data_IF_942877581383
#
_entry.id   IF_942877581383
#
_cell.length_a   1.000
_cell.length_b   1.000
_cell.length_c   1.000
_cell.angle_alpha   90.00
_cell.angle_beta   90.00
_cell.angle_gamma   90.00
#
_symmetry.space_group_name_H-M   'P 1'
#
loop_
_entity.id
_entity.type
_entity.pdbx_description
1 polymer ?
#
# COMPACT_ATOMS: atom_id res chain seq x y z
N UNK A 1 32.71 92.73 -26.94
CA UNK A 1 33.84 91.28 -27.56
C UNK A 1 34.32 91.01 -25.92
N UNK A 2 33.37 89.67 -26.27
CA UNK A 2 34.10 88.38 -25.50
C UNK A 2 33.98 88.47 -23.91
N UNK A 3 33.34 87.11 -23.72
CA UNK A 3 33.81 86.19 -22.18
C UNK A 3 32.28 86.37 -21.52
N UNK A 4 31.21 85.79 -21.51
CA UNK A 4 30.62 85.66 -19.95
C UNK A 4 30.06 84.02 -19.84
N UNK A 5 30.98 83.53 -19.29
CA UNK A 5 30.84 81.98 -18.78
C UNK A 5 29.18 81.53 -18.44
N UNK A 6 28.40 80.61 -18.57
CA UNK A 6 27.20 80.36 -18.60
C UNK A 6 27.55 79.00 -17.76
N UNK A 7 27.38 78.79 -16.80
CA UNK A 7 27.18 77.35 -15.70
C UNK A 7 25.84 76.44 -16.45
N UNK A 8 26.48 75.56 -16.73
CA UNK A 8 25.38 74.09 -16.48
C UNK A 8 24.30 74.03 -15.53
N UNK A 9 23.13 74.23 -15.75
CA UNK A 9 22.38 73.67 -14.89
C UNK A 9 21.65 72.25 -15.14
N UNK A 10 22.12 71.21 -14.35
CA UNK A 10 21.44 69.55 -14.30
C UNK A 10 20.08 69.77 -14.32
N UNK A 11 18.99 69.33 -15.60
CA UNK A 11 17.87 68.90 -15.23
C UNK A 11 17.79 67.66 -14.68
N UNK A 12 16.84 67.47 -13.28
CA UNK A 12 16.35 66.42 -13.14
C UNK A 12 15.01 66.21 -13.71
N UNK A 13 15.59 64.48 -14.51
CA UNK A 13 14.01 64.29 -15.19
C UNK A 13 13.77 63.40 -13.89
N UNK A 14 11.98 63.95 -13.21
CA UNK A 14 11.88 62.99 -12.62
C UNK A 14 10.82 62.50 -13.55
N UNK A 15 11.15 61.00 -13.63
CA UNK A 15 9.80 60.18 -14.45
C UNK A 15 8.89 59.97 -13.62
N UNK A 16 7.44 59.62 -14.28
CA UNK A 16 6.07 59.87 -13.83
C UNK A 16 6.24 58.30 -13.34
N UNK A 17 5.20 58.44 -12.13
CA UNK A 17 4.40 57.02 -11.68
C UNK A 17 3.95 56.49 -12.71
N UNK A 18 4.22 55.39 -13.12
CA UNK A 18 3.27 54.13 -13.37
C UNK A 18 3.81 53.46 -14.64
N UNK A 19 4.80 52.47 -14.29
CA UNK A 19 4.54 50.53 -15.07
C UNK A 19 4.52 49.84 -13.57
N UNK A 20 3.28 49.37 -13.48
CA UNK A 20 2.35 48.19 -13.41
C UNK A 20 3.50 47.05 -12.94
N UNK A 21 4.03 46.78 -11.98
CA UNK A 21 4.53 45.39 -11.23
C UNK A 21 3.74 45.23 -10.75
N UNK A 22 2.65 44.29 -10.67
CA UNK A 22 2.29 43.58 -9.32
C UNK A 22 2.73 42.18 -10.04
N UNK A 23 3.89 42.10 -9.20
CA UNK A 23 4.42 40.58 -9.02
C UNK A 23 3.49 40.03 -7.78
N UNK A 24 2.46 39.46 -8.49
CA UNK A 24 1.28 38.27 -7.52
C UNK A 24 3.52 37.45 -7.27
N UNK A 25 3.71 37.39 -6.48
CA UNK A 25 4.47 36.09 -6.23
C UNK A 25 3.43 35.17 -5.43
N UNK A 26 3.09 34.31 -6.74
CA UNK A 26 3.09 33.04 -5.98
C UNK A 26 3.72 32.02 -5.82
N UNK A 27 3.48 32.36 -4.40
CA UNK A 27 4.33 31.71 -3.73
C UNK A 27 3.18 30.26 -3.81
N UNK A 28 3.94 29.30 -4.50
CA UNK A 28 3.90 27.61 -4.56
C UNK A 28 4.14 27.48 -2.94
N UNK A 29 3.83 27.79 -1.97
CA UNK A 29 3.61 27.15 -0.76
C UNK A 29 2.93 25.40 -1.42
N UNK A 30 4.15 24.99 -2.35
CA UNK A 30 4.39 23.40 -1.72
C UNK A 30 3.60 22.57 -0.38
N UNK A 31 2.96 23.31 0.30
CA UNK A 31 2.47 22.22 1.45
C UNK A 31 3.44 21.05 1.07
N UNK A 32 4.21 20.80 1.85
CA UNK A 32 4.85 18.84 2.20
C UNK A 32 3.57 17.96 1.82
N UNK A 33 3.48 17.76 0.81
CA UNK A 33 2.12 16.69 1.32
C UNK A 33 2.83 15.65 1.71
N UNK A 34 1.64 15.61 3.16
CA UNK A 34 1.48 14.71 3.75
C UNK A 34 1.42 13.52 3.18
N UNK A 35 2.07 13.48 2.63
CA UNK A 35 2.16 11.94 1.84
C UNK A 35 2.22 11.19 2.95
N UNK A 36 0.99 10.67 3.68
CA UNK A 36 0.38 9.66 5.14
C UNK A 36 1.68 8.58 4.85
N UNK A 37 3.06 8.60 4.77
CA UNK A 37 4.06 7.74 4.87
C UNK A 37 3.45 6.58 5.72
N UNK A 38 2.81 5.44 4.95
CA UNK A 38 2.54 3.94 5.61
C UNK A 38 3.42 3.86 6.83
N UNK A 39 3.12 3.90 7.62
CA UNK A 39 3.46 3.42 9.44
C UNK A 39 4.33 2.19 8.58
N UNK A 40 5.61 2.26 8.64
CA UNK A 40 6.72 1.21 7.78
C UNK A 40 6.63 -0.09 8.96
N UNK A 41 5.11 -1.18 8.66
CA UNK A 41 5.41 -2.22 9.65
C UNK A 41 6.22 -3.29 9.50
N UNK A 42 6.09 -3.03 8.12
CA UNK A 42 7.31 -4.05 7.43
C UNK A 42 6.55 -5.31 7.23
N UNK A 43 7.17 -6.04 6.71
CA UNK A 43 6.27 -7.52 6.36
C UNK A 43 7.00 -8.99 7.00
N UNK A 44 6.30 -9.91 7.40
CA UNK A 44 6.60 -10.82 7.70
C UNK A 44 7.26 -11.91 7.03
N UNK A 45 7.71 -13.12 7.08
CA UNK A 45 8.74 -13.83 6.79
C UNK A 45 8.00 -14.63 5.27
N UNK A 46 7.09 -14.68 5.43
CA UNK A 46 5.98 -15.25 4.25
C UNK A 46 4.99 -14.16 3.23
N UNK A 47 5.81 -12.81 3.49
CA UNK A 47 5.67 -11.94 2.80
C UNK A 47 4.20 -11.05 2.69
N UNK A 48 3.51 -11.53 4.08
CA UNK A 48 2.44 -10.98 4.74
C UNK A 48 2.76 -9.71 5.26
N UNK A 49 1.59 -8.51 5.05
CA UNK A 49 1.67 -7.05 5.27
C UNK A 49 1.80 -7.20 7.46
N UNK A 50 2.84 -6.95 7.72
CA UNK A 50 2.53 -6.44 9.43
C UNK A 50 1.59 -5.58 9.14
N UNK A 51 0.89 -6.00 10.68
CA UNK A 51 -0.56 -4.67 11.49
C UNK A 51 0.05 -4.54 12.50
N UNK A 52 1.06 -4.80 13.27
CA UNK A 52 1.72 -3.99 14.23
C UNK A 52 3.56 -3.86 13.53
N UNK A 53 3.99 -3.05 14.37
CA UNK A 53 5.37 -2.97 13.82
C UNK A 53 6.70 -4.22 14.21
N UNK A 54 7.52 -4.17 13.23
CA UNK A 54 8.06 -5.22 13.59
C UNK A 54 9.25 -5.27 14.70
N UNK A 55 8.99 -6.07 16.02
CA UNK A 55 9.05 -5.08 17.32
C UNK A 55 9.87 -6.78 17.84
N UNK A 56 10.71 -6.31 18.36
CA UNK A 56 11.38 -7.54 19.21
C UNK A 56 10.74 -8.00 20.73
N UNK A 57 10.40 -8.98 20.67
CA UNK A 57 10.02 -9.98 21.35
C UNK A 57 10.45 -9.90 22.70
N UNK A 58 9.88 -9.09 24.17
CA UNK A 58 10.56 -8.45 25.27
C UNK A 58 10.85 -9.69 26.04
N UNK A 59 10.72 -11.52 26.25
CA UNK A 59 11.30 -12.30 26.28
C UNK A 59 12.15 -13.26 25.52
N UNK A 60 12.05 -13.27 24.56
CA UNK A 60 12.52 -14.04 23.20
C UNK A 60 13.37 -13.03 22.39
N UNK A 61 14.60 -13.78 22.23
CA UNK A 61 15.84 -12.97 21.39
C UNK A 61 15.23 -12.75 20.07
N UNK A 62 13.88 -12.79 19.43
CA UNK A 62 13.64 -12.56 18.00
C UNK A 62 12.88 -11.13 17.64
N UNK A 63 12.56 -10.97 16.54
CA UNK A 63 11.57 -10.06 15.70
C UNK A 63 10.16 -10.26 15.40
N UNK A 64 9.50 -10.32 15.96
CA UNK A 64 8.05 -10.45 15.41
C UNK A 64 7.03 -9.32 14.96
N UNK A 65 5.90 -9.57 14.42
CA UNK A 65 4.78 -8.87 13.52
C UNK A 65 3.43 -9.73 14.16
N UNK A 66 2.52 -8.82 14.23
CA UNK A 66 1.38 -9.64 13.46
C UNK A 66 0.58 -9.03 12.63
N UNK A 67 0.37 -10.44 12.07
CA UNK A 67 -0.65 -10.76 10.79
C UNK A 67 -1.78 -11.30 11.13
N UNK A 68 -2.51 -11.31 9.87
CA UNK A 68 -3.82 -11.58 9.70
C UNK A 68 -3.73 -13.19 9.04
N UNK A 69 -4.51 -14.24 9.47
CA UNK A 69 -4.43 -15.66 9.67
C UNK A 69 -5.77 -15.35 8.89
N UNK A 70 -5.65 -15.55 7.65
CA UNK A 70 -6.96 -15.63 6.71
C UNK A 70 -7.04 -17.41 6.69
N UNK A 71 -7.59 -17.81 8.34
CA UNK A 71 -8.11 -19.00 7.54
C UNK A 71 -9.60 -18.95 7.07
N UNK A 72 -10.51 -19.81 6.69
CA UNK A 72 -11.94 -19.35 6.63
C UNK A 72 -12.88 -19.32 7.46
N UNK A 73 -12.82 -20.02 8.53
CA UNK A 73 -13.36 -19.95 10.06
C UNK A 73 -13.44 -18.78 10.51
N UNK A 74 -12.26 -17.91 10.54
CA UNK A 74 -12.39 -16.60 12.13
C UNK A 74 -11.16 -15.96 11.03
N UNK A 75 -11.21 -14.57 11.82
CA UNK A 75 -10.04 -14.04 11.59
C UNK A 75 -9.17 -14.23 12.98
N UNK A 76 -8.04 -14.95 12.96
CA UNK A 76 -7.59 -14.80 14.05
C UNK A 76 -6.28 -14.05 14.31
N UNK A 77 -6.09 -13.22 14.82
CA UNK A 77 -4.76 -12.73 14.64
C UNK A 77 -3.35 -13.35 15.51
N UNK A 78 -2.74 -13.60 13.87
CA UNK A 78 -1.17 -15.04 14.46
C UNK A 78 -0.16 -13.46 14.83
N UNK A 79 0.77 -14.02 14.94
CA UNK A 79 1.84 -13.57 14.89
C UNK A 79 3.17 -14.28 13.39
N UNK A 80 4.01 -13.55 13.57
CA UNK A 80 4.69 -14.19 12.59
C UNK A 80 6.46 -13.29 12.54
N UNK A 81 7.18 -14.09 12.43
CA UNK A 81 8.61 -13.67 12.28
C UNK A 81 8.62 -12.58 11.04
N UNK A 82 9.61 -11.28 11.34
CA UNK A 82 9.92 -10.33 10.59
C UNK A 82 11.28 -9.95 10.78
N UNK A 83 12.15 -8.53 9.95
CA UNK A 83 13.27 -8.33 10.46
C UNK A 83 13.32 -6.88 10.17
N UNK A 84 14.15 -6.01 10.84
CA UNK A 84 14.30 -4.64 11.10
C UNK A 84 14.68 -4.12 9.55
N UNK A 85 15.44 -5.33 8.62
CA UNK A 85 16.41 -4.77 7.26
C UNK A 85 16.34 -5.92 6.54
N UNK A 86 16.93 -5.53 5.06
CA UNK A 86 16.82 -6.68 4.24
C UNK A 86 18.05 -7.69 4.33
N UNK A 87 18.96 -7.01 5.16
CA UNK A 87 20.27 -7.79 5.13
C UNK A 87 20.24 -8.38 6.84
N UNK A 88 19.38 -8.67 7.38
CA UNK A 88 19.30 -8.76 8.71
C UNK A 88 17.92 -10.36 8.61
N UNK A 89 18.32 -11.27 9.71
CA UNK A 89 18.07 -12.09 10.27
C UNK A 89 16.27 -11.87 11.35
N UNK A 90 15.24 -12.73 11.57
CA UNK A 90 14.84 -12.14 12.68
C UNK A 90 15.22 -12.34 14.18
N UNK A 91 16.76 -12.37 14.48
CA UNK A 91 16.88 -12.34 15.69
C UNK A 91 18.02 -10.85 15.74
N UNK A 92 18.40 -10.28 14.20
CA UNK A 92 19.19 -9.27 14.12
C UNK A 92 20.27 -9.30 13.90
N UNK A 93 21.01 -10.79 13.47
CA UNK A 93 21.90 -11.32 12.33
C UNK A 93 22.10 -10.78 11.25
N UNK A 94 23.30 -10.32 10.71
CA UNK A 94 23.37 -9.99 9.59
C UNK A 94 23.33 -11.36 7.98
N UNK A 95 22.63 -11.34 7.49
CA UNK A 95 22.13 -12.05 6.75
C UNK A 95 23.54 -12.19 5.25
N UNK A 96 24.55 -13.33 5.61
CA UNK A 96 25.84 -13.45 4.58
C UNK A 96 25.23 -14.20 2.55
N UNK A 97 23.98 -14.53 3.11
CA UNK A 97 23.33 -14.84 1.79
C UNK A 97 22.23 -13.80 1.77
N UNK A 98 21.22 -13.77 0.19
CA UNK A 98 20.20 -12.88 -0.01
C UNK A 98 18.91 -13.86 1.01
N UNK A 99 18.49 -12.76 1.35
CA UNK A 99 17.15 -12.92 2.34
C UNK A 99 15.66 -13.24 0.85
N UNK A 100 15.33 -14.35 0.88
CA UNK A 100 15.10 -14.92 0.13
C UNK A 100 14.49 -16.66 0.25
N UNK A 101 12.92 -16.99 -0.73
CA UNK A 101 12.69 -18.14 -0.04
C UNK A 101 13.60 -19.75 -0.46
N UNK A 102 14.99 -19.73 -1.09
CA UNK A 102 15.27 -20.32 -1.28
C UNK A 102 14.60 -22.29 -1.18
N UNK A 103 13.55 -21.94 -1.97
CA UNK A 103 12.35 -23.19 -2.36
C UNK A 103 11.14 -23.12 -1.61
N UNK A 104 11.71 -22.82 -0.42
CA UNK A 104 10.94 -22.79 0.66
C UNK A 104 9.39 -21.83 0.71
N UNK A 105 8.67 -22.17 1.88
CA UNK A 105 7.25 -21.23 1.88
C UNK A 105 7.79 -20.04 2.81
N UNK A 106 8.67 -19.92 3.34
CA UNK A 106 8.90 -18.80 3.65
C UNK A 106 10.30 -18.23 3.58
N UNK A 107 10.81 -16.89 3.73
CA UNK A 107 11.92 -16.44 4.09
C UNK A 107 13.19 -16.51 4.62
N UNK A 108 14.06 -16.71 4.14
CA UNK A 108 15.23 -16.95 5.05
C UNK A 108 16.52 -16.47 4.45
N UNK A 109 17.90 -15.85 5.34
CA UNK A 109 19.05 -16.25 4.68
C UNK A 109 19.84 -16.93 5.76
N UNK A 110 21.04 -17.45 5.21
CA UNK A 110 22.34 -17.61 5.84
C UNK A 110 23.17 -16.47 6.60
N UNK A 111 23.52 -17.04 7.72
CA UNK A 111 24.34 -16.10 8.46
C UNK A 111 25.94 -16.55 9.19
N UNK A 112 27.02 -16.09 9.41
CA UNK A 112 27.89 -16.61 9.66
C UNK A 112 27.94 -17.96 10.84
N UNK A 113 27.03 -18.09 11.28
CA UNK A 113 26.70 -19.16 12.67
C UNK A 113 26.10 -19.84 12.57
N UNK A 114 24.63 -19.58 11.51
CA UNK A 114 23.63 -20.56 11.20
C UNK A 114 22.99 -20.05 10.17
N UNK A 115 21.81 -20.32 10.08
CA UNK A 115 20.41 -19.67 8.81
C UNK A 115 19.45 -19.22 9.89
N UNK A 116 19.24 -17.80 9.39
CA UNK A 116 17.68 -17.71 10.11
C UNK A 116 16.66 -17.06 9.20
N UNK A 117 15.48 -16.83 9.54
CA UNK A 117 14.42 -16.51 9.33
C UNK A 117 14.49 -15.01 8.78
N UNK A 118 13.88 -14.03 7.32
CA UNK A 118 14.24 -12.78 7.48
C UNK A 118 12.88 -12.28 6.39
N UNK A 119 13.05 -11.17 6.70
CA UNK A 119 11.80 -10.35 5.71
C UNK A 119 12.24 -9.50 4.80
N UNK A 120 12.75 -9.99 3.11
CA UNK A 120 13.43 -8.77 2.60
C UNK A 120 12.50 -7.95 1.87
N UNK A 121 13.13 -6.77 1.01
CA UNK A 121 12.59 -5.75 0.16
C UNK A 121 11.83 -7.10 -0.66
N UNK A 122 11.70 -8.04 -1.35
CA UNK A 122 11.48 -8.84 -2.18
C UNK A 122 9.96 -8.70 -1.70
N UNK A 123 9.58 -8.58 -0.60
CA UNK A 123 7.90 -8.18 0.02
C UNK A 123 7.46 -7.44 -0.74
N UNK A 124 8.37 -6.13 -0.96
CA UNK A 124 8.07 -4.46 -1.90
C UNK A 124 7.77 -5.28 -3.49
N UNK A 125 8.62 -6.16 -3.73
CA UNK A 125 9.31 -6.24 -5.13
C UNK A 125 8.03 -7.09 -5.85
N UNK A 126 7.77 -7.90 -4.96
CA UNK A 126 6.48 -8.64 -5.32
C UNK A 126 5.12 -7.80 -5.81
N UNK A 127 4.73 -6.97 -4.63
CA UNK A 127 4.09 -6.15 -4.46
C UNK A 127 4.31 -4.81 -5.84
N UNK A 128 5.25 -4.62 -6.18
CA UNK A 128 5.77 -3.77 -7.18
C UNK A 128 5.56 -3.55 -8.68
N UNK A 129 6.50 -5.64 -8.81
CA UNK A 129 6.30 -6.52 -10.09
C UNK A 129 4.65 -6.97 -10.48
N UNK A 130 3.97 -7.11 -9.51
CA UNK A 130 2.58 -8.09 -9.69
C UNK A 130 1.93 -6.31 -10.69
N UNK A 131 1.38 -6.96 -11.56
CA UNK A 131 0.57 -5.85 -11.94
C UNK A 131 -0.58 -5.85 -11.06
N UNK A 132 -1.10 -4.26 -10.63
CA UNK A 132 -2.08 -3.88 -9.64
C UNK A 132 -3.50 -4.19 -10.33
N UNK A 133 -3.83 -5.50 -10.50
CA UNK A 133 -4.76 -6.41 -10.38
C UNK A 133 -6.38 -5.82 -9.50
N UNK A 134 -5.67 -4.93 -8.64
CA UNK A 134 -6.91 -5.00 -7.71
C UNK A 134 -6.34 -5.59 -6.46
N UNK A 135 -7.87 -5.27 -5.77
CA UNK A 135 -8.19 -7.14 -4.47
C UNK A 135 -9.31 -7.70 -4.74
N UNK A 136 -9.17 -9.39 -3.98
CA UNK A 136 -10.49 -9.58 -3.87
C UNK A 136 -11.23 -8.89 -3.12
N UNK A 137 -12.65 -9.20 -3.06
CA UNK A 137 -14.01 -9.20 -2.14
C UNK A 137 -13.15 -9.10 -0.61
N UNK A 138 -12.32 -9.75 -0.46
CA UNK A 138 -11.80 -9.98 0.91
C UNK A 138 -10.15 -9.39 1.00
N UNK A 139 -10.30 -8.38 0.55
CA UNK A 139 -8.60 -7.98 0.54
C UNK A 139 -7.76 -8.43 0.16
N UNK A 140 -7.62 -9.61 -0.24
CA UNK A 140 -6.96 -10.42 -1.05
C UNK A 140 -5.92 -9.67 -2.27
N UNK A 141 -4.79 -9.45 -2.54
CA UNK A 141 -4.14 -9.40 -3.62
C UNK A 141 -4.58 -9.98 -4.65
N UNK A 142 -4.77 -9.21 -5.93
CA UNK A 142 -5.44 -10.26 -7.33
C UNK A 142 -3.93 -10.35 -7.44
N UNK A 143 -3.95 -11.60 -8.09
CA UNK A 143 -2.42 -12.06 -9.21
C UNK A 143 -2.82 -11.95 -10.42
N UNK A 144 -3.83 -12.06 -10.51
CA UNK A 144 -4.20 -12.50 -12.60
C UNK A 144 -5.26 -11.40 -11.94
N UNK A 145 -5.65 -10.87 -13.63
CA UNK A 145 -6.23 -9.74 -14.12
C UNK A 145 -7.97 -10.28 -13.32
N UNK A 146 -8.48 -9.32 -12.67
CA UNK A 146 -10.08 -9.19 -12.71
C UNK A 146 -10.73 -9.33 -13.92
N UNK A 147 -11.26 -10.96 -14.03
CA UNK A 147 -11.95 -11.02 -15.00
C UNK A 147 -13.37 -11.91 -15.08
N UNK A 148 -14.29 -11.60 -15.77
CA UNK A 148 -15.17 -12.32 -16.12
C UNK A 148 -15.28 -13.83 -16.55
N UNK A 149 -15.70 -14.97 -15.58
CA UNK A 149 -15.27 -16.15 -15.95
C UNK A 149 -16.48 -16.85 -16.84
N UNK A 150 -17.06 -17.86 -17.51
CA UNK A 150 -18.53 -18.25 -17.95
C UNK A 150 -19.51 -18.13 -16.90
N UNK A 151 -19.36 -18.11 -15.41
CA UNK A 151 -20.35 -17.90 -14.21
C UNK A 151 -21.25 -16.12 -14.34
N UNK A 152 -20.49 -15.49 -15.22
CA UNK A 152 -21.45 -14.06 -15.27
C UNK A 152 -20.53 -13.14 -14.20
N UNK A 153 -19.90 -14.36 -13.20
CA UNK A 153 -19.24 -13.33 -11.78
C UNK A 153 -18.19 -12.97 -12.70
N UNK A 154 -17.09 -12.48 -11.68
CA UNK A 154 -15.95 -11.72 -12.02
C UNK A 154 -14.60 -11.97 -10.70
N UNK A 155 -13.71 -12.65 -11.44
CA UNK A 155 -12.99 -13.35 -10.30
C UNK A 155 -10.94 -13.04 -10.63
N UNK A 156 -10.33 -13.04 -9.42
CA UNK A 156 -9.10 -13.01 -9.66
C UNK A 156 -8.51 -14.49 -8.88
N UNK A 157 -7.45 -14.64 -9.37
CA UNK A 157 -6.84 -15.39 -8.67
C UNK A 157 -5.99 -14.85 -7.60
N UNK A 158 -5.89 -15.65 -6.65
CA UNK A 158 -5.41 -14.89 -5.17
C UNK A 158 -4.39 -16.10 -4.98
N UNK A 159 -3.20 -15.99 -3.94
CA UNK A 159 -2.29 -16.73 -3.15
C UNK A 159 -3.38 -17.05 -1.36
N UNK A 160 -3.36 -18.44 -1.85
CA UNK A 160 -4.19 -18.67 -0.40
C UNK A 160 -2.43 -18.92 0.43
N UNK A 161 -2.03 -18.26 1.59
CA UNK A 161 -1.05 -19.36 2.19
C UNK A 161 -1.41 -20.23 3.09
N UNK A 162 -1.44 -21.33 2.40
CA UNK A 162 -1.96 -22.55 3.33
C UNK A 162 -0.47 -22.73 3.72
N UNK A 163 -0.18 -23.26 4.81
CA UNK A 163 0.93 -23.39 5.16
C UNK A 163 2.06 -25.06 4.64
N UNK A 164 1.00 -25.54 4.10
CA UNK A 164 1.36 -27.07 3.58
C UNK A 164 1.83 -26.63 2.26
N UNK A 165 1.30 -26.03 1.29
CA UNK A 165 1.12 -25.77 -0.35
C UNK A 165 1.16 -24.24 -1.21
N UNK A 166 1.40 -23.92 -1.78
CA UNK A 166 1.46 -23.09 -2.80
C UNK A 166 0.53 -22.77 -3.67
N UNK A 167 -1.40 -22.71 -3.03
CA UNK A 167 -2.09 -23.23 -3.87
C UNK A 167 -3.28 -22.15 -4.48
N UNK A 168 -2.38 -21.82 -5.37
CA UNK A 168 -3.29 -20.68 -6.41
C UNK A 168 -4.72 -21.40 -5.76
N UNK A 169 -5.59 -19.62 -5.33
CA UNK A 169 -7.15 -20.13 -5.49
C UNK A 169 -8.08 -18.74 -6.20
N UNK A 170 -9.19 -19.16 -6.64
CA UNK A 170 -9.99 -17.97 -7.12
C UNK A 170 -11.00 -17.28 -6.06
N UNK A 171 -10.91 -16.08 -5.95
CA UNK A 171 -11.61 -14.97 -5.80
C UNK A 171 -12.04 -14.33 -6.38
N UNK A 172 -13.65 -14.06 -5.57
CA UNK A 172 -14.18 -12.86 -5.97
C UNK A 172 -13.90 -11.10 -6.63
N UNK A 173 -13.58 -10.78 -7.01
CA UNK A 173 -13.26 -9.12 -7.05
C UNK A 173 -14.30 -8.11 -8.19
N UNK A 174 -13.86 -7.20 -8.15
CA UNK A 174 -14.30 -6.23 -9.10
C UNK A 174 -13.92 -5.77 -9.88
N UNK A 175 -14.48 -5.45 -11.34
CA UNK A 175 -13.78 -5.28 -12.36
C UNK A 175 -13.09 -3.61 -12.50
N UNK A 176 -14.05 -3.03 -11.84
CA UNK A 176 -13.75 -1.56 -11.57
C UNK A 176 -14.23 -1.07 -10.33
N UNK A 177 -14.28 0.00 -9.82
CA UNK A 177 -14.92 0.64 -8.52
C UNK A 177 -16.18 1.55 -9.28
N UNK A 178 -17.17 0.88 -7.83
CA UNK A 178 -18.34 0.99 -8.28
C UNK A 178 -19.04 0.28 -8.34
N UNK A 179 -18.82 -0.97 -9.05
CA UNK A 179 -19.20 -2.44 -9.34
C UNK A 179 -19.52 -3.47 -8.69
N UNK A 180 -20.24 -4.14 -8.50
CA UNK A 180 -20.33 -5.72 -7.78
C UNK A 180 -18.91 -6.53 -8.82
N UNK A 181 -19.04 -7.52 -8.13
CA UNK A 181 -18.14 -9.04 -8.37
C UNK A 181 -19.45 -10.06 -9.62
N UNK A 182 -20.41 -9.20 -10.42
CA UNK A 182 -21.17 -9.46 -11.21
C UNK A 182 -21.16 -8.39 -12.18
N UNK A 183 -20.54 -7.00 -11.81
CA UNK A 183 -20.54 -5.99 -12.78
C UNK A 183 -21.72 -4.93 -12.42
N UNK A 184 -22.79 -5.43 -11.07
CA UNK A 184 -23.67 -4.91 -11.09
C UNK A 184 -23.49 -3.26 -10.36
N UNK A 185 -23.91 -2.03 -10.21
CA UNK A 185 -23.79 -0.53 -10.13
C UNK A 185 -24.13 -1.26 -8.88
N UNK A 186 -22.79 -1.23 -7.73
CA UNK A 186 -22.72 -0.12 -6.19
C UNK A 186 -23.90 1.10 -6.42
N UNK A 187 -24.94 1.33 -5.54
CA UNK A 187 -25.63 2.52 -4.83
C UNK A 187 -25.07 2.87 -3.60
N UNK A 188 -23.92 2.81 -3.43
CA UNK A 188 -22.90 3.25 -2.50
C UNK A 188 -21.45 2.42 -2.18
N UNK A 189 -21.00 3.39 -1.36
CA UNK A 189 -19.33 2.97 -1.36
C UNK A 189 -19.41 1.17 -0.99
N UNK A 190 -18.32 0.88 -1.89
CA UNK A 190 -17.76 -0.30 -0.85
C UNK A 190 -16.99 -0.40 -0.12
N UNK A 191 -17.59 -1.34 1.40
CA UNK A 191 -17.28 -1.19 2.61
C UNK A 191 -17.25 -2.59 3.10
N UNK A 192 -16.73 -3.15 3.98
CA UNK A 192 -17.09 -4.08 4.98
C UNK A 192 -18.42 -3.62 5.85
N UNK A 193 -19.51 -4.53 6.02
CA UNK A 193 -20.51 -4.19 7.11
C UNK A 193 -20.52 -5.44 8.25
N UNK A 194 -21.33 -4.94 9.58
CA UNK A 194 -20.84 -5.53 10.53
C UNK A 194 -21.31 -7.11 10.52
N UNK A 195 -20.78 -7.73 10.84
CA UNK A 195 -20.46 -9.00 10.52
C UNK A 195 -20.01 -9.69 9.04
N UNK A 196 -19.90 -9.19 8.74
CA UNK A 196 -19.21 -9.68 7.15
C UNK A 196 -17.43 -9.56 6.87
N UNK A 197 -17.46 -10.52 6.64
CA UNK A 197 -15.63 -10.91 6.20
C UNK A 197 -15.24 -10.26 5.10
N UNK A 198 -15.89 -9.72 4.28
CA UNK A 198 -15.97 -9.42 2.57
C UNK A 198 -16.14 -7.86 2.70
N UNK A 199 -16.25 -7.12 1.42
CA UNK A 199 -16.78 -5.76 0.84
C UNK A 199 -17.57 -5.85 0.29
N UNK A 200 -19.22 -5.41 0.80
CA UNK A 200 -20.52 -5.34 -0.16
C UNK A 200 -21.07 -3.91 -0.16
N UNK A 201 -21.92 -3.95 -1.62
CA UNK A 201 -22.27 -3.00 -1.91
C UNK A 201 -24.00 -3.11 -1.93
N UNK A 202 -24.82 -2.29 -1.43
CA UNK A 202 -26.47 -2.71 -2.01
C UNK A 202 -26.54 -2.16 -3.77
N UNK A 203 -26.57 -2.90 -4.41
CA UNK A 203 -26.87 -3.07 -5.51
C UNK A 203 -28.43 -2.48 -6.18
N UNK A 204 -28.27 -1.76 -7.47
CA UNK A 204 -29.86 -1.84 -8.30
C UNK A 204 -30.87 -2.92 -8.60
N UNK A 205 -30.40 -4.30 -8.55
CA UNK A 205 -30.89 -5.85 -8.12
C UNK A 205 -31.72 -5.62 -6.85
N UNK A 206 -33.09 -5.20 -6.93
CA UNK A 206 -33.99 -5.50 -5.74
C UNK A 206 -33.61 -6.38 -4.78
N UNK A 207 -33.62 -5.86 -3.64
CA UNK A 207 -32.61 -6.89 -2.79
C UNK A 207 -31.06 -7.48 -2.48
N UNK A 208 -30.23 -7.35 -3.60
CA UNK A 208 -29.33 -7.48 -3.99
C UNK A 208 -27.83 -6.94 -3.32
N UNK A 209 -27.18 -7.54 -2.24
CA UNK A 209 -25.86 -7.53 -1.85
C UNK A 209 -24.90 -7.72 -3.01
N UNK A 210 -24.16 -6.96 -3.54
CA UNK A 210 -23.02 -7.44 -4.50
C UNK A 210 -21.68 -7.40 -3.51
N UNK A 211 -21.33 -8.60 -3.97
CA UNK A 211 -19.96 -8.14 -3.30
C UNK A 211 -18.96 -7.35 -4.15
N UNK A 212 -18.91 -6.57 -3.49
CA UNK A 212 -17.61 -5.53 -4.37
C UNK A 212 -15.60 -5.20 -3.63
N UNK A 213 -14.86 -4.60 -4.68
CA UNK A 213 -13.60 -4.22 -4.25
C UNK A 213 -13.32 -2.84 -4.86
N UNK A 214 -12.42 -1.75 -4.40
CA UNK A 214 -12.30 -0.78 -5.32
C UNK A 214 -11.02 -0.74 -5.62
N UNK A 215 -10.97 -1.02 -6.96
CA UNK A 215 -9.27 -0.13 -7.11
C UNK A 215 -9.04 0.84 -6.95
N UNK A 216 -7.80 0.76 -6.62
CA UNK A 216 -7.01 1.78 -5.55
C UNK A 216 -7.88 1.85 -4.40
N UNK A 217 -8.98 0.98 -3.90
CA UNK A 217 -9.92 1.59 -2.68
C UNK A 217 -8.21 1.40 -1.61
N UNK A 218 -8.45 2.82 -1.19
CA UNK A 218 -7.80 2.93 0.12
C UNK A 218 -8.21 2.18 1.63
N UNK A 219 -9.67 1.49 1.26
CA UNK A 219 -10.09 0.86 2.12
C UNK A 219 -9.74 -0.84 2.80
N UNK A 220 -8.82 -1.10 1.59
CA UNK A 220 -8.05 -2.30 2.13
C UNK A 220 -6.66 -1.81 2.61
N UNK A 221 -5.98 -0.73 2.43
CA UNK A 221 -5.02 -0.27 2.67
C UNK A 221 -4.85 0.68 4.14
N UNK A 222 -6.14 0.66 4.29
CA UNK A 222 -5.94 1.59 5.77
C UNK A 222 -7.45 1.20 6.86
N UNK A 223 -7.54 -0.54 6.64
CA UNK A 223 -8.67 -0.53 7.70
C UNK A 223 -7.68 -0.70 9.02
N UNK A 224 -8.71 -0.60 10.00
CA UNK A 224 -8.53 -0.09 11.56
C UNK A 224 -8.85 -0.55 11.75
N UNK A 225 -8.17 -1.50 13.10
CA UNK A 225 -8.59 -2.19 14.24
C UNK A 225 -9.91 -2.20 14.48
N UNK A 226 -10.42 -3.22 14.62
CA UNK A 226 -11.45 -3.64 15.29
C UNK A 226 -11.60 -4.48 16.57
N UNK A 227 -11.20 -3.80 17.80
CA UNK A 227 -11.26 -4.45 19.18
C UNK A 227 -12.19 -5.66 19.35
#
# INVERSE_FOLDING_TARGET
>A
MQFRKLEMRLVKISLPKMVIFAITTVLFFSLPGNILSRPDYGFSTYCQPCISPCAKHPEKNYYFCNTYDWTWENKVWTWDYCSLSENSDHIGRNCSSACAYHGEGYQWCTSDEDWGYCSGPFCVSQATELPDYGYSTYCQSCITPCQQTKSQNYWCGTRKWKFDNKTWTWDYCSPNSGVDFQGSRCLGICKFRNGLKYQSCPTEKQGGKGYCTGKGNVLCDFLPKFD
#
